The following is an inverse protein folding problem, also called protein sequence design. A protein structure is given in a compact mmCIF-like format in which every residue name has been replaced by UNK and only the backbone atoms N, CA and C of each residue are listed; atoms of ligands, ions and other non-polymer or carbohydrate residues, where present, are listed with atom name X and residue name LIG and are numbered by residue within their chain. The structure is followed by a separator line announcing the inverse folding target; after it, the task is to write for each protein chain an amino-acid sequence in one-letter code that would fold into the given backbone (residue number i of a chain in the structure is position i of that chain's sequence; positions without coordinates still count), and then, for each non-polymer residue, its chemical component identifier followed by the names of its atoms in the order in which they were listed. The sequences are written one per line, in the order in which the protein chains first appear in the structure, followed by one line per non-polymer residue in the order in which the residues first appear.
data_IF_740000848201
#
_entry.id   IF_740000848201
#
_cell.length_a   1.000
_cell.length_b   1.000
_cell.length_c   1.000
_cell.angle_alpha   90.00
_cell.angle_beta   90.00
_cell.angle_gamma   90.00
#
_symmetry.space_group_name_H-M   'P 1'
#
loop_
_entity.id
_entity.type
_entity.pdbx_description
1 polymer ?
#
# COMPACT_ATOMS: atom_id res chain seq x y z
N UNK A 1 5.03 21.78 33.46
CA UNK A 1 6.39 21.01 32.23
C UNK A 1 5.97 19.66 33.28
N UNK A 2 6.06 18.47 32.49
CA UNK A 2 6.02 18.62 31.04
C UNK A 2 4.90 17.37 30.33
N UNK A 3 3.94 17.53 29.86
CA UNK A 3 3.04 16.67 28.99
C UNK A 3 3.55 15.85 27.82
N UNK A 4 4.73 15.15 28.28
CA UNK A 4 5.76 14.37 27.77
C UNK A 4 5.34 13.00 27.76
N UNK A 5 4.75 12.59 29.46
CA UNK A 5 4.84 11.39 29.31
C UNK A 5 3.48 10.61 28.88
N UNK A 6 2.64 10.99 28.17
CA UNK A 6 1.24 10.66 27.93
C UNK A 6 1.65 10.28 26.30
N UNK A 7 2.94 10.36 25.85
CA UNK A 7 3.09 10.33 24.16
C UNK A 7 4.19 9.41 23.85
N UNK A 8 3.75 8.14 24.03
CA UNK A 8 4.29 7.03 23.43
C UNK A 8 3.55 5.45 24.10
N UNK A 9 2.52 5.30 24.36
CA UNK A 9 1.79 4.27 24.81
C UNK A 9 1.11 3.76 23.99
N UNK A 10 1.42 3.42 22.51
CA UNK A 10 1.08 2.47 22.07
C UNK A 10 2.47 2.06 22.60
N UNK A 11 1.99 0.99 23.34
CA UNK A 11 3.28 -0.58 23.70
C UNK A 11 3.44 -1.07 21.95
N UNK A 12 4.24 -0.99 21.82
CA UNK A 12 4.83 -1.67 20.32
C UNK A 12 4.39 -2.71 20.33
N UNK A 13 4.47 -3.83 21.27
CA UNK A 13 4.10 -5.06 21.49
C UNK A 13 2.41 -5.00 21.41
N UNK A 14 1.62 -4.65 21.65
CA UNK A 14 0.13 -4.61 22.14
C UNK A 14 -0.32 -4.03 20.76
N UNK A 15 0.19 -3.17 19.96
CA UNK A 15 -0.40 -2.78 18.48
C UNK A 15 0.17 -3.75 17.57
N UNK A 16 1.29 -4.38 17.60
CA UNK A 16 1.60 -5.11 16.41
C UNK A 16 1.26 -6.48 17.10
N UNK A 17 0.56 -6.89 17.92
CA UNK A 17 -0.39 -8.11 18.22
C UNK A 17 -1.42 -8.08 17.63
N UNK A 18 -2.23 -6.52 18.01
CA UNK A 18 -3.68 -5.81 17.57
C UNK A 18 -3.46 -6.02 15.19
N UNK A 19 -2.06 -5.76 14.91
CA UNK A 19 -2.14 -5.75 13.56
C UNK A 19 -1.35 -7.63 13.33
N UNK A 20 -1.21 -8.46 13.87
CA UNK A 20 -1.07 -9.63 13.08
C UNK A 20 -2.29 -10.36 13.23
N UNK A 21 -3.29 -9.57 14.70
CA UNK A 21 -4.78 -10.44 14.19
C UNK A 21 -5.85 -9.78 13.32
N UNK A 22 -5.55 -8.36 12.71
CA UNK A 22 -6.00 -7.98 12.01
C UNK A 22 -5.53 -8.64 10.59
N UNK A 23 -4.11 -8.72 10.43
CA UNK A 23 -3.65 -9.50 9.09
C UNK A 23 -4.37 -10.60 8.83
N UNK A 24 -4.35 -11.82 9.99
CA UNK A 24 -5.30 -13.04 9.99
C UNK A 24 -6.22 -13.03 9.64
N UNK A 25 -7.08 -12.03 10.07
CA UNK A 25 -8.67 -12.20 9.98
C UNK A 25 -8.55 -11.58 8.22
N UNK A 26 -7.86 -10.26 7.87
CA UNK A 26 -8.12 -9.82 6.19
C UNK A 26 -7.62 -11.47 5.58
N UNK A 27 -6.48 -12.11 5.97
CA UNK A 27 -6.34 -13.31 4.93
C UNK A 27 -7.32 -13.84 4.61
N UNK A 28 -8.57 -14.32 6.10
CA UNK A 28 -9.22 -15.75 6.00
C UNK A 28 -10.75 -14.60 5.39
N UNK A 29 -10.73 -14.02 4.84
CA UNK A 29 -12.32 -13.06 4.03
C UNK A 29 -12.58 -13.47 2.76
N UNK A 30 -11.80 -14.20 2.41
CA UNK A 30 -11.69 -14.97 1.15
C UNK A 30 -12.05 -13.78 0.02
N UNK A 31 -11.43 -12.66 -0.01
CA UNK A 31 -11.81 -11.36 -1.15
C UNK A 31 -10.10 -11.51 -1.99
N UNK A 32 -9.60 -12.79 -2.14
CA UNK A 32 -8.20 -12.06 -2.47
C UNK A 32 -7.95 -13.69 -3.50
N UNK A 33 -6.66 -12.50 -4.48
CA UNK A 33 -6.58 -13.88 -5.74
C UNK A 33 -6.18 -13.59 -6.92
N UNK A 34 -6.12 -14.17 -8.25
CA UNK A 34 -5.42 -13.69 -9.24
C UNK A 34 -6.91 -13.42 -9.68
N UNK A 35 -6.93 -12.37 -10.71
CA UNK A 35 -8.34 -12.02 -11.74
C UNK A 35 -8.46 -13.59 -12.46
N UNK A 36 -10.04 -13.83 -12.33
CA UNK A 36 -10.10 -14.87 -13.37
C UNK A 36 -11.48 -14.33 -13.68
N UNK A 37 -11.81 -15.32 -15.00
CA UNK A 37 -12.73 -14.75 -16.36
C UNK A 37 -13.25 -16.18 -16.44
N UNK A 38 -14.58 -16.14 -16.64
CA UNK A 38 -15.72 -17.34 -17.65
C UNK A 38 -15.35 -17.47 -18.94
N UNK A 39 -15.40 -18.95 -19.41
CA UNK A 39 -15.27 -18.82 -20.69
C UNK A 39 -16.54 -18.00 -21.61
N UNK A 40 -16.86 -17.19 -21.14
CA UNK A 40 -17.53 -15.87 -21.99
C UNK A 40 -17.31 -14.72 -21.79
N UNK A 41 -15.84 -14.69 -20.94
CA UNK A 41 -14.58 -13.58 -20.63
C UNK A 41 -15.84 -12.59 -19.62
N UNK A 42 -16.51 -12.82 -18.78
CA UNK A 42 -17.05 -12.25 -17.68
C UNK A 42 -16.19 -12.73 -16.31
N UNK A 43 -16.14 -11.40 -15.62
CA UNK A 43 -15.15 -11.82 -14.26
C UNK A 43 -16.17 -13.42 -13.64
N UNK A 44 -15.15 -13.83 -13.62
CA UNK A 44 -15.51 -15.31 -11.94
C UNK A 44 -17.05 -14.71 -11.60
N UNK A 45 -17.44 -15.35 -10.83
CA UNK A 45 -19.09 -15.19 -10.14
C UNK A 45 -18.46 -14.71 -8.74
N UNK A 46 -17.49 -16.06 -8.34
CA UNK A 46 -17.25 -16.12 -6.70
C UNK A 46 -16.25 -14.59 -6.38
N UNK A 47 -15.78 -13.82 -7.57
CA UNK A 47 -15.04 -12.86 -7.35
C UNK A 47 -15.97 -11.77 -7.11
N UNK A 48 -17.42 -11.57 -7.58
CA UNK A 48 -17.88 -10.80 -7.30
C UNK A 48 -18.97 -10.65 -6.15
N UNK A 49 -19.24 -11.43 -5.73
CA UNK A 49 -20.18 -12.30 -4.26
C UNK A 49 -18.94 -11.87 -3.54
N UNK A 50 -17.77 -12.31 -3.24
CA UNK A 50 -16.65 -11.86 -2.23
C UNK A 50 -16.74 -10.08 -2.20
N UNK A 51 -16.48 -9.63 -3.72
CA UNK A 51 -16.79 -8.02 -3.90
C UNK A 51 -17.78 -7.78 -3.02
N UNK A 52 -18.96 -8.19 -2.96
CA UNK A 52 -20.59 -7.65 -2.72
C UNK A 52 -20.46 -8.25 -0.95
N UNK A 53 -19.68 -9.30 -0.66
CA UNK A 53 -20.06 -9.24 1.10
C UNK A 53 -18.80 -8.44 1.60
N UNK A 54 -17.65 -8.31 1.10
CA UNK A 54 -16.58 -7.75 1.59
C UNK A 54 -16.56 -6.32 1.27
N UNK A 55 -17.29 -5.78 0.04
CA UNK A 55 -16.83 -4.42 -0.11
C UNK A 55 -15.76 -4.31 -0.89
N UNK A 56 -14.45 -5.00 -1.00
CA UNK A 56 -13.61 -4.83 -1.79
C UNK A 56 -12.99 -6.34 -2.39
N UNK A 57 -12.21 -6.22 -3.30
CA UNK A 57 -11.48 -7.69 -3.64
C UNK A 57 -9.65 -7.47 -3.72
N UNK A 58 -9.24 -8.31 -3.21
CA UNK A 58 -7.62 -7.59 -3.88
C UNK A 58 -7.36 -8.79 -4.94
N UNK A 59 -7.07 -8.30 -5.72
CA UNK A 59 -6.20 -9.00 -7.06
C UNK A 59 -4.64 -9.05 -6.74
N UNK A 60 -4.24 -10.30 -7.12
CA UNK A 60 -2.99 -10.40 -6.73
C UNK A 60 -2.25 -10.82 -8.07
N UNK A 61 -0.95 -10.71 -7.90
CA UNK A 61 -0.24 -11.23 -8.98
C UNK A 61 -0.58 -10.48 -10.74
N UNK A 62 -0.96 -9.14 -10.55
CA UNK A 62 -1.46 -8.80 -11.20
C UNK A 62 -0.54 -8.02 -12.42
N UNK A 63 0.62 -7.17 -11.52
CA UNK A 63 1.63 -6.86 -12.50
C UNK A 63 3.42 -7.68 -11.92
N UNK A 64 3.80 -8.15 -13.08
CA UNK A 64 4.77 -9.01 -13.57
C UNK A 64 5.84 -8.15 -12.52
N UNK A 65 6.94 -8.81 -11.88
CA UNK A 65 7.99 -8.53 -11.09
C UNK A 65 9.09 -7.70 -11.96
N UNK A 66 9.17 -7.50 -12.93
CA UNK A 66 9.79 -6.37 -13.60
C UNK A 66 8.97 -5.11 -13.94
N UNK A 67 7.76 -5.31 -14.19
CA UNK A 67 7.04 -4.03 -13.98
C UNK A 67 6.61 -3.25 -12.73
N UNK A 68 6.59 -4.25 -11.81
CA UNK A 68 6.70 -3.68 -10.64
C UNK A 68 7.75 -3.39 -9.93
N UNK A 69 8.89 -3.67 -10.49
CA UNK A 69 10.49 -3.15 -9.77
C UNK A 69 10.82 -1.83 -10.64
N UNK A 70 10.20 -1.87 -11.73
CA UNK A 70 10.03 -0.66 -13.10
C UNK A 70 9.10 0.36 -12.22
N UNK A 71 8.11 0.99 -11.73
CA UNK A 71 7.34 1.50 -10.80
C UNK A 71 8.13 1.63 -9.58
N UNK A 72 8.61 1.03 -9.36
CA UNK A 72 9.21 1.17 -8.19
C UNK A 72 10.41 2.36 -8.28
N UNK A 73 11.09 1.77 -9.01
CA UNK A 73 12.23 2.69 -9.61
C UNK A 73 12.02 4.27 -9.70
N UNK A 74 10.59 4.16 -10.48
CA UNK A 74 10.31 5.83 -11.36
C UNK A 74 9.64 6.23 -9.66
N UNK A 75 8.73 5.59 -9.07
CA UNK A 75 8.21 6.36 -7.53
C UNK A 75 9.53 6.77 -6.70
N UNK A 76 10.48 5.96 -6.58
CA UNK A 76 11.60 6.43 -5.55
C UNK A 76 12.67 6.86 -6.11
N UNK A 77 13.22 7.44 -7.21
CA UNK A 77 13.89 8.92 -8.08
C UNK A 77 12.82 9.91 -7.98
N UNK A 78 11.13 9.89 -8.38
CA UNK A 78 10.41 10.91 -8.08
C UNK A 78 10.64 11.50 -6.50
N UNK A 79 10.43 10.77 -5.45
CA UNK A 79 10.62 11.15 -4.45
C UNK A 79 12.37 11.62 -3.87
N UNK A 80 13.26 11.29 -4.66
CA UNK A 80 14.91 11.31 -4.42
C UNK A 80 14.97 13.16 -4.91
N UNK A 81 14.04 13.22 -5.99
CA UNK A 81 14.50 14.30 -6.89
C UNK A 81 13.35 15.35 -5.95
N UNK A 82 12.43 15.11 -4.85
CA UNK A 82 11.21 16.02 -4.56
C UNK A 82 12.06 17.21 -4.24
N UNK A 83 11.15 18.28 -4.43
CA UNK A 83 11.27 19.68 -3.47
C UNK A 83 11.93 19.68 -1.94
N UNK A 84 13.50 20.26 -1.76
CA UNK A 84 13.79 20.79 -0.22
C UNK A 84 14.05 21.75 -0.09
N UNK A 85 14.45 22.19 1.41
CA UNK A 85 13.33 21.49 2.49
C UNK A 85 12.15 21.58 2.60
N UNK A 86 11.60 22.02 1.78
CA UNK A 86 9.68 22.66 2.21
C UNK A 86 9.64 22.67 -0.02
N UNK A 87 7.60 22.39 -0.19
CA UNK A 87 7.23 21.73 -1.15
C UNK A 87 7.45 23.38 -2.30
N UNK A 88 7.82 24.05 -2.14
CA UNK A 88 8.36 25.45 -3.57
C UNK A 88 9.79 25.89 -3.36
N UNK A 89 10.59 24.52 -3.02
CA UNK A 89 12.11 24.17 -3.40
C UNK A 89 12.38 24.38 -4.57
N UNK A 90 13.63 24.83 -5.13
CA UNK A 90 13.77 24.92 -6.66
C UNK A 90 14.61 23.48 -6.60
N UNK A 91 15.06 23.31 -5.42
CA UNK A 91 16.14 21.77 -5.54
C UNK A 91 16.20 20.81 -4.39
N UNK A 92 15.82 20.11 -5.20
CA UNK A 92 16.16 19.06 -3.83
C UNK A 92 17.44 18.62 -3.28
N UNK A 93 16.91 17.51 -2.29
CA UNK A 93 18.00 17.54 -0.87
C UNK A 93 19.54 17.61 -1.09
N UNK A 94 19.95 17.31 -2.69
CA UNK A 94 21.30 16.69 -3.18
C UNK A 94 21.97 18.14 -3.63
N UNK A 95 20.92 19.41 -3.74
CA UNK A 95 21.29 20.58 -4.71
C UNK A 95 21.23 20.31 -5.80
N UNK A 96 20.43 19.70 -6.31
CA UNK A 96 19.91 19.52 -8.41
C UNK A 96 18.49 20.49 -8.04
N UNK A 97 18.36 20.62 -9.78
CA UNK A 97 16.91 20.92 -9.27
C UNK A 97 15.67 19.58 -9.31
N UNK A 98 14.72 20.31 -8.93
CA UNK A 98 13.82 19.24 -8.28
C UNK A 98 12.76 19.09 -9.34
N UNK A 99 12.73 17.31 -9.10
CA UNK A 99 11.57 17.37 -10.23
C UNK A 99 9.73 17.86 -9.50
N UNK A 100 9.89 18.97 -10.21
CA UNK A 100 8.49 19.60 -10.35
C UNK A 100 8.22 21.30 -9.65
#
# INVERSE_FOLDING_TARGET
MTDTQRKSEWDNSEFREYCAEGETRAFELGNRGPIRFTPEGHLDPDILDAYERCGFYVFENVIGEGELQECRSEVDELLERAPWPHRESEVDRNGRLALG
#
